data_IF_797819596839
#
_entry.id   IF_797819596839
#
_cell.length_a   1.000
_cell.length_b   1.000
_cell.length_c   1.000
_cell.angle_alpha   90.00
_cell.angle_beta   90.00
_cell.angle_gamma   90.00
#
_symmetry.space_group_name_H-M   'P 1'
#
loop_
_entity.id
_entity.type
_entity.pdbx_description
1 polymer ?
#
# COMPACT_ATOMS: atom_id res chain seq x y z
N UNK A 1 16.31 -4.72 -2.68
CA UNK A 1 15.53 -4.65 -1.44
C UNK A 1 14.70 -2.96 -1.68
N UNK A 2 15.54 -2.14 -1.20
CA UNK A 2 15.27 -0.64 -1.14
C UNK A 2 13.94 -0.31 -2.13
N UNK A 3 14.37 -0.71 -3.42
CA UNK A 3 13.78 -0.24 -4.83
C UNK A 3 12.17 -0.58 -4.60
N UNK A 4 12.46 -2.49 -4.66
CA UNK A 4 10.99 -2.93 -4.16
C UNK A 4 9.97 -2.75 -3.50
N UNK A 5 10.58 -2.41 -2.18
CA UNK A 5 9.84 -1.77 -1.15
C UNK A 5 9.14 -0.61 -1.49
N UNK A 6 9.90 0.30 -1.86
CA UNK A 6 9.40 1.68 -1.88
C UNK A 6 8.36 1.89 -3.18
N UNK A 7 7.95 0.84 -4.36
CA UNK A 7 7.57 0.97 -5.29
C UNK A 7 5.88 -0.24 -4.76
N UNK A 8 6.49 -0.75 -3.58
CA UNK A 8 5.16 -1.70 -3.48
C UNK A 8 4.07 -1.19 -2.08
N UNK A 9 5.25 0.00 -1.38
CA UNK A 9 4.07 0.33 -0.25
C UNK A 9 3.20 0.99 -0.63
N UNK A 10 2.68 1.59 -1.46
CA UNK A 10 1.30 2.49 -2.06
C UNK A 10 1.75 2.54 -3.90
N UNK A 11 0.44 2.95 -4.20
CA UNK A 11 0.20 3.12 -5.49
C UNK A 11 0.99 4.44 -6.12
N UNK A 12 1.74 4.68 -6.43
CA UNK A 12 3.07 5.92 -6.37
C UNK A 12 2.22 7.00 -6.68
N UNK A 13 1.90 7.17 -7.89
CA UNK A 13 1.04 8.13 -8.93
C UNK A 13 0.00 8.24 -8.18
N UNK A 14 -0.92 7.50 -7.65
CA UNK A 14 -2.35 7.17 -7.65
C UNK A 14 -2.52 8.34 -6.35
N UNK A 15 -2.02 7.77 -5.27
CA UNK A 15 -2.00 8.48 -4.02
C UNK A 15 -2.06 9.80 -3.94
N UNK A 16 -1.63 10.47 -4.37
CA UNK A 16 -1.60 11.85 -4.56
C UNK A 16 -2.70 12.39 -5.14
N UNK A 17 -2.97 12.29 -5.84
CA UNK A 17 -4.56 11.98 -6.96
C UNK A 17 -5.67 11.05 -6.89
N UNK A 18 -5.79 10.64 -5.57
CA UNK A 18 -6.69 9.39 -5.60
C UNK A 18 -8.12 9.97 -5.32
N UNK A 19 -8.11 10.77 -4.57
CA UNK A 19 -9.63 11.24 -4.41
C UNK A 19 -10.25 12.06 -5.63
N UNK A 20 -9.28 12.82 -6.54
CA UNK A 20 -9.49 13.27 -7.74
C UNK A 20 -10.03 12.35 -8.54
N UNK A 21 -8.88 11.21 -9.02
CA UNK A 21 -9.64 10.26 -10.09
C UNK A 21 -10.41 9.46 -9.72
N UNK A 22 -11.37 9.21 -8.21
CA UNK A 22 -12.16 8.62 -7.87
C UNK A 22 -13.26 9.26 -8.14
N UNK A 23 -13.34 10.56 -7.68
CA UNK A 23 -14.82 11.12 -8.31
C UNK A 23 -14.72 11.83 -9.39
N UNK A 24 -13.54 12.46 -10.37
CA UNK A 24 -13.71 12.60 -11.54
C UNK A 24 -13.89 11.80 -12.58
N UNK A 25 -13.28 10.72 -12.68
CA UNK A 25 -12.86 10.24 -13.38
C UNK A 25 -13.85 8.50 -13.31
N UNK A 26 -14.16 8.45 -11.97
CA UNK A 26 -14.44 7.15 -11.47
C UNK A 26 -16.09 7.37 -11.31
N UNK A 27 -16.56 9.18 -11.12
CA UNK A 27 -18.35 9.52 -10.61
C UNK A 27 -18.38 8.82 -9.32
N UNK A 28 -17.14 8.70 -8.72
CA UNK A 28 -17.73 8.13 -7.02
C UNK A 28 -18.13 8.90 -6.44
N UNK A 29 -19.00 9.12 -5.32
CA UNK A 29 -19.00 10.12 -3.96
C UNK A 29 -18.81 9.49 -2.92
N UNK A 30 -18.36 10.56 -1.80
CA UNK A 30 -18.09 10.38 -0.71
C UNK A 30 -18.28 9.61 0.22
N UNK A 31 -19.55 9.23 0.13
CA UNK A 31 -20.29 8.06 0.77
C UNK A 31 -19.50 6.60 0.23
N UNK A 32 -19.50 6.58 -1.12
CA UNK A 32 -18.79 5.28 -2.04
C UNK A 32 -17.60 4.98 -1.50
N UNK A 33 -16.70 6.35 -1.50
CA UNK A 33 -14.55 5.99 -1.94
C UNK A 33 -15.14 5.66 -0.41
N UNK A 34 -15.65 6.12 1.62
CA UNK A 34 -15.94 5.86 2.33
C UNK A 34 -16.42 4.14 2.59
N UNK A 35 -17.04 3.82 1.90
CA UNK A 35 -17.89 2.47 2.31
C UNK A 35 -16.86 1.60 1.40
N UNK A 36 -16.17 1.29 0.29
CA UNK A 36 -14.96 1.16 -0.37
C UNK A 36 -13.81 0.77 0.74
N UNK A 37 -13.75 1.38 1.39
CA UNK A 37 -12.49 1.70 2.01
C UNK A 37 -12.67 0.77 3.48
N UNK A 38 -14.10 0.86 4.19
CA UNK A 38 -14.67 0.30 5.07
C UNK A 38 -14.51 -1.45 4.59
N UNK A 39 -14.82 -1.47 3.64
CA UNK A 39 -15.33 -2.92 3.18
C UNK A 39 -14.04 -3.23 3.18
N UNK A 40 -13.46 -2.82 2.42
CA UNK A 40 -11.90 -3.72 2.19
C UNK A 40 -11.15 -3.48 3.31
N UNK A 41 -11.28 -3.08 4.45
CA UNK A 41 -10.75 -3.66 5.78
C UNK A 41 -11.01 -4.56 6.67
N UNK A 42 -12.08 -4.27 6.51
CA UNK A 42 -13.56 -5.75 7.03
C UNK A 42 -13.04 -7.05 6.22
N UNK A 43 -12.78 -6.82 4.76
CA UNK A 43 -12.05 -7.95 4.26
C UNK A 43 -10.92 -8.54 4.53
N UNK A 44 -10.00 -7.63 4.67
CA UNK A 44 -9.24 -8.00 5.34
C UNK A 44 -8.74 -8.36 6.55
N UNK A 45 -9.03 -8.46 7.41
CA UNK A 45 -9.69 -8.99 8.64
C UNK A 45 -10.13 -10.61 8.58
N UNK A 46 -11.19 -10.83 7.63
CA UNK A 46 -11.98 -11.92 7.28
C UNK A 46 -10.84 -12.82 6.82
N UNK A 47 -9.57 -12.40 5.85
CA UNK A 47 -8.93 -13.41 4.76
C UNK A 47 -7.58 -13.24 5.43
N UNK A 48 -7.42 -12.62 7.08
CA UNK A 48 -6.22 -12.74 7.26
C UNK A 48 -5.40 -13.91 7.67
N UNK A 49 -6.67 -14.48 8.27
CA UNK A 49 -6.45 -16.57 8.44
C UNK A 49 -6.07 -17.58 7.25
N UNK A 50 -6.81 -16.88 6.16
CA UNK A 50 -6.73 -17.39 5.03
C UNK A 50 -5.23 -17.05 4.28
N UNK A 51 -4.89 -15.92 4.04
CA UNK A 51 -3.58 -15.48 3.75
C UNK A 51 -2.47 -16.40 4.56
N UNK A 52 -2.30 -16.04 5.72
CA UNK A 52 -1.83 -17.14 6.91
C UNK A 52 -1.32 -18.55 6.50
N UNK A 53 -2.55 -18.80 5.91
CA UNK A 53 -2.83 -20.71 5.41
C UNK A 53 -1.62 -20.52 4.33
N UNK A 54 -2.31 -19.41 3.30
CA UNK A 54 -1.63 -19.74 2.43
C UNK A 54 0.00 -19.65 2.13
N UNK A 55 0.38 -18.41 2.89
CA UNK A 55 2.02 -17.75 3.15
C UNK A 55 2.78 -19.27 3.57
N UNK A 56 2.15 -19.96 4.97
CA UNK A 56 2.32 -21.51 4.70
C UNK A 56 2.50 -22.38 3.85
N UNK A 57 1.64 -22.43 3.15
CA UNK A 57 1.74 -23.35 2.13
C UNK A 57 2.72 -23.22 1.10
N UNK A 58 2.88 -21.97 0.43
CA UNK A 58 3.71 -21.33 -0.87
C UNK A 58 5.20 -20.79 -0.43
N UNK A 59 5.22 -20.65 0.87
CA UNK A 59 6.41 -19.92 1.54
C UNK A 59 6.47 -18.37 1.02
N UNK A 60 7.61 -17.90 1.96
CA UNK A 60 7.72 -16.19 1.68
C UNK A 60 7.80 -15.51 0.20
N UNK A 61 9.19 -15.94 -0.35
CA UNK A 61 8.84 -15.76 -1.87
C UNK A 61 7.71 -16.03 -2.54
N UNK A 62 6.98 -16.96 -3.00
CA UNK A 62 5.96 -17.22 -3.84
C UNK A 62 4.68 -16.39 -2.98
N UNK A 63 4.19 -15.88 -1.96
CA UNK A 63 3.58 -15.34 -1.43
C UNK A 63 3.97 -13.66 -1.99
N UNK A 64 5.42 -13.12 -2.10
CA UNK A 64 5.88 -12.22 -2.14
C UNK A 64 5.69 -12.28 -3.84
N UNK A 65 5.17 -13.16 -4.86
CA UNK A 65 5.12 -13.07 -6.24
C UNK A 65 3.80 -13.03 -6.15
N UNK A 66 2.91 -13.64 -5.68
CA UNK A 66 1.15 -13.68 -5.63
C UNK A 66 0.87 -12.02 -5.30
N UNK A 67 1.71 -11.72 -4.17
CA UNK A 67 1.17 -10.22 -4.00
C UNK A 67 1.79 -9.26 -5.31
N UNK A 68 2.76 -9.23 -5.59
CA UNK A 68 3.19 -8.55 -6.63
C UNK A 68 1.96 -8.65 -7.92
N UNK A 69 1.61 -9.99 -8.20
CA UNK A 69 0.89 -10.35 -9.10
C UNK A 69 -0.65 -9.45 -8.94
N UNK A 70 -1.55 -9.62 -7.67
CA UNK A 70 -2.37 -8.80 -7.18
C UNK A 70 -2.24 -7.56 -7.53
N UNK A 71 -1.23 -6.84 -7.28
CA UNK A 71 -0.86 -5.55 -7.02
C UNK A 71 -1.28 -4.85 -8.56
N UNK A 72 -0.89 -5.40 -9.77
CA UNK A 72 -0.87 -5.61 -10.95
C UNK A 72 -2.41 -5.46 -11.52
N UNK A 73 -3.32 -6.59 -11.11
CA UNK A 73 -4.58 -6.93 -11.32
C UNK A 73 -4.58 -5.60 -10.84
N UNK A 74 -4.92 -5.50 -9.42
CA UNK A 74 -5.30 -3.81 -8.63
C UNK A 74 -5.48 -2.52 -9.41
N UNK A 75 -4.15 -2.51 -10.38
CA UNK A 75 -3.84 -1.45 -10.60
C UNK A 75 -4.83 -1.31 -11.98
N UNK A 76 -4.61 -2.67 -13.01
CA UNK A 76 -5.42 -2.78 -14.15
C UNK A 76 -6.64 -2.88 -13.88
N UNK A 77 -7.58 -3.24 -12.92
CA UNK A 77 -9.18 -2.75 -12.19
C UNK A 77 -9.22 -1.67 -12.05
N UNK A 78 -8.41 -0.53 -10.97
CA UNK A 78 -8.57 0.54 -11.18
C UNK A 78 -8.66 1.62 -12.29
N UNK A 79 -7.63 1.32 -13.56
CA UNK A 79 -7.90 1.99 -14.77
C UNK A 79 -8.60 1.83 -15.60
N UNK A 80 -9.05 0.51 -15.48
CA UNK A 80 -10.39 0.06 -16.61
C UNK A 80 -11.56 -0.06 -16.04
N UNK A 81 -11.54 -0.26 -14.97
CA UNK A 81 -12.80 -0.43 -14.20
C UNK A 81 -13.91 0.52 -14.17
N UNK A 82 -15.29 0.64 -14.64
CA UNK A 82 -16.27 2.15 -14.68
C UNK A 82 -17.00 1.77 -13.40
N UNK A 83 -17.49 0.79 -12.25
CA UNK A 83 -18.43 0.19 -11.99
C UNK A 83 -18.14 0.59 -10.63
N UNK A 84 -18.74 1.14 -9.03
CA UNK A 84 -18.60 0.65 -8.01
C UNK A 84 -18.43 -0.40 -7.35
N UNK A 85 -18.54 -1.58 -8.00
CA UNK A 85 -18.13 -2.62 -7.88
C UNK A 85 -16.79 -3.04 -8.29
N UNK A 86 -16.60 -2.94 -9.36
CA UNK A 86 -14.94 -2.81 -10.46
C UNK A 86 -14.12 -2.10 -8.88
N UNK A 87 -14.76 -1.08 -8.62
CA UNK A 87 -13.21 0.16 -7.49
C UNK A 87 -13.48 -0.78 -6.37
N UNK A 88 -14.64 -1.45 -5.94
CA UNK A 88 -14.59 -2.64 -4.35
C UNK A 88 -13.65 -3.70 -4.92
N UNK A 89 -13.81 -4.17 -6.04
CA UNK A 89 -12.46 -5.02 -6.27
C UNK A 89 -11.41 -4.94 -6.39
N UNK A 90 -11.28 -3.24 -6.73
CA UNK A 90 -9.42 -2.95 -7.06
C UNK A 90 -9.27 -2.38 -5.46
N UNK A 91 -9.54 -1.82 -4.79
CA UNK A 91 -9.60 -2.01 -3.00
C UNK A 91 -9.39 -2.88 -2.18
N UNK A 92 -10.49 -3.80 -2.29
CA UNK A 92 -9.92 -5.24 -2.03
C UNK A 92 -8.69 -5.97 -2.05
N UNK A 93 -8.44 -5.69 -3.67
CA UNK A 93 -7.63 -6.93 -3.90
C UNK A 93 -5.85 -6.11 -3.72
N UNK A 94 -6.21 -4.95 -3.84
CA UNK A 94 -4.77 -4.05 -3.51
C UNK A 94 -4.43 -3.91 -1.85
N UNK A 95 -5.46 -4.26 -0.73
CA UNK A 95 -4.89 -4.45 0.46
C UNK A 95 -4.78 -5.67 0.76
N UNK A 96 -5.04 -6.58 0.38
CA UNK A 96 -5.13 -8.09 0.02
C UNK A 96 -3.48 -8.46 -0.27
N UNK A 97 -3.09 -7.73 -1.38
CA UNK A 97 -1.38 -7.57 -2.13
C UNK A 97 -0.83 -7.06 -1.10
N UNK A 98 -1.50 -5.99 -0.52
CA UNK A 98 0.06 -5.60 0.67
C UNK A 98 0.33 -6.44 1.78
N UNK A 99 -0.61 -7.43 1.86
CA UNK A 99 -0.47 -8.25 3.20
C UNK A 99 0.41 -9.38 2.77
N UNK A 100 0.66 -10.12 1.33
CA UNK A 100 1.40 -11.12 0.84
C UNK A 100 2.31 -9.89 0.36
N UNK A 101 2.77 -8.59 0.09
CA UNK A 101 4.01 -7.82 0.07
C UNK A 101 4.79 -7.57 1.06
N UNK A 102 4.19 -7.63 2.46
CA UNK A 102 4.87 -7.47 3.62
C UNK A 102 5.63 -8.87 4.03
N UNK A 103 6.17 -9.95 3.24
CA UNK A 103 7.20 -10.97 3.60
C UNK A 103 8.18 -10.35 2.57
N UNK A 104 8.38 -9.31 2.36
CA UNK A 104 9.63 -8.54 1.70
C UNK A 104 10.66 -8.58 3.08
N UNK A 105 10.02 -7.89 4.02
CA UNK A 105 10.65 -7.84 5.31
C UNK A 105 11.27 -9.08 5.69
N UNK A 106 10.28 -9.81 5.89
CA UNK A 106 10.50 -11.31 6.84
C UNK A 106 12.10 -11.76 5.91
N UNK A 107 11.83 -11.78 4.48
CA UNK A 107 12.70 -12.82 3.35
C UNK A 107 14.07 -11.56 3.58
N UNK A 108 13.70 -10.50 3.92
CA UNK A 108 15.06 -9.55 4.17
C UNK A 108 15.83 -10.29 5.57
N UNK A 109 14.98 -10.03 6.51
CA UNK A 109 15.54 -10.50 7.86
C UNK A 109 16.23 -12.00 7.74
N UNK A 110 15.51 -12.95 7.50
CA UNK A 110 15.96 -14.29 7.00
C UNK A 110 17.17 -14.08 6.02
N UNK A 111 17.34 -13.72 5.56
CA UNK A 111 18.55 -13.73 4.70
C UNK A 111 19.44 -13.08 5.56
N UNK A 112 19.96 -11.88 5.63
CA UNK A 112 20.42 -11.03 6.52
C UNK A 112 20.73 -11.96 7.49
N UNK A 113 20.05 -12.57 8.73
CA UNK A 113 20.05 -13.85 9.80
C UNK A 113 21.46 -14.90 9.07
N UNK A 114 20.84 -15.51 7.77
CA UNK A 114 21.85 -16.47 7.18
C UNK A 114 23.07 -15.92 6.80
N UNK A 115 23.17 -14.90 6.88
CA UNK A 115 24.88 -14.13 6.09
C UNK A 115 25.03 -13.64 7.30
N UNK A 116 24.93 -13.94 8.32
CA UNK A 116 25.57 -13.37 9.82
C UNK A 116 25.31 -11.85 10.11
N UNK A 117 24.80 -10.76 9.59
CA UNK A 117 24.30 -9.41 9.13
C UNK A 117 23.41 -9.27 9.76
N UNK A 118 22.32 -9.83 11.42
CA UNK A 118 21.50 -9.20 12.12
C UNK A 118 21.22 -7.88 11.91
N UNK A 119 22.46 -7.33 12.29
CA UNK A 119 22.43 -5.81 12.67
C UNK A 119 22.36 -5.06 11.41
N UNK A 120 22.91 -5.33 10.33
CA UNK A 120 22.47 -4.50 9.38
C UNK A 120 20.76 -4.32 8.72
N UNK A 121 19.91 -4.90 9.40
CA UNK A 121 18.76 -4.40 9.22
C UNK A 121 17.54 -3.68 9.15
N UNK A 122 18.08 -2.40 10.65
CA UNK A 122 17.96 -1.74 10.71
C UNK A 122 18.36 -0.25 9.26
N UNK A 123 19.48 -0.59 9.31
CA UNK A 123 20.32 0.23 8.49
C UNK A 123 19.57 0.24 6.97
N UNK A 124 19.40 -0.88 6.69
CA UNK A 124 19.02 -1.46 5.40
C UNK A 124 17.05 -0.92 5.14
N UNK A 125 16.56 -1.31 6.14
CA UNK A 125 15.35 -0.57 6.79
C UNK A 125 14.75 0.89 6.33
N UNK A 126 15.85 1.32 7.47
CA UNK A 126 15.87 2.85 7.40
C UNK A 126 16.56 3.44 6.04
N UNK A 127 17.07 3.22 5.16
CA UNK A 127 17.83 3.24 3.53
C UNK A 127 16.48 3.70 2.83
N UNK A 128 15.47 2.40 3.02
CA UNK A 128 14.32 2.11 2.10
C UNK A 128 13.07 2.94 2.39
N UNK A 129 12.92 3.53 3.57
CA UNK A 129 12.02 4.30 4.30
C UNK A 129 12.37 5.90 3.23
N UNK A 130 13.62 6.09 3.11
CA UNK A 130 14.68 7.24 2.88
C UNK A 130 14.30 7.19 1.24
N UNK A 131 14.22 6.02 0.86
CA UNK A 131 14.21 6.07 -0.91
C UNK A 131 12.83 6.06 -1.00
N UNK A 132 11.79 5.70 -0.11
CA UNK A 132 10.72 5.51 -0.97
C UNK A 132 9.53 7.39 -0.41
N UNK A 133 10.31 7.42 0.77
CA UNK A 133 10.09 9.16 0.72
C UNK A 133 10.31 10.05 -0.19
N UNK A 134 11.37 9.40 -0.46
CA UNK A 134 12.31 10.47 -1.84
C UNK A 134 11.72 10.83 -3.24
N UNK A 135 11.18 9.29 -3.75
CA UNK A 135 10.35 8.58 -4.55
C UNK A 135 9.27 9.50 -4.26
N UNK A 136 8.21 9.11 -3.47
CA UNK A 136 6.89 9.93 -3.54
C UNK A 136 6.70 11.33 -3.03
N UNK A 137 7.84 11.89 -2.81
CA UNK A 137 7.78 13.37 -2.53
C UNK A 137 7.50 13.58 -4.10
N UNK A 138 8.72 13.35 -5.03
CA UNK A 138 8.53 13.77 -6.31
C UNK A 138 7.45 13.17 -7.06
N UNK A 139 6.77 12.36 -6.71
CA UNK A 139 5.66 11.48 -7.91
C UNK A 139 4.72 12.30 -7.03
N UNK A 140 4.43 12.82 -6.09
CA UNK A 140 3.24 13.94 -5.81
C UNK A 140 3.45 15.57 -6.37
N UNK A 141 4.18 16.01 -6.66
CA UNK A 141 4.50 17.16 -7.41
C UNK A 141 3.96 16.57 -9.23
N UNK A 142 4.78 15.33 -9.82
CA UNK A 142 4.50 14.96 -11.14
C UNK A 142 2.71 15.02 -11.50
N UNK A 143 2.46 14.07 -9.94
CA UNK A 143 1.01 13.23 -10.49
C UNK A 143 -0.15 14.12 -10.92
N UNK A 144 -0.02 15.44 -9.92
CA UNK A 144 -1.12 16.41 -10.63
C UNK A 144 -0.66 16.84 -11.91
N UNK A 145 0.25 16.80 -12.04
CA UNK A 145 0.34 17.76 -13.92
C UNK A 145 0.40 16.93 -14.66
N UNK A 146 0.08 15.33 -14.71
CA UNK A 146 0.42 14.40 -15.54
C UNK A 146 -1.20 14.01 -15.64
N UNK A 147 -1.96 14.48 -14.24
CA UNK A 147 -3.70 14.20 -14.28
C UNK A 147 -4.20 15.02 -15.14
N UNK A 148 -3.66 16.57 -14.74
CA UNK A 148 -4.14 17.91 -15.92
C UNK A 148 -4.65 17.50 -17.48
N UNK A 149 -2.81 17.19 -17.71
CA UNK A 149 -2.58 16.65 -19.10
C UNK A 149 -3.18 15.49 -19.55
N UNK A 150 -3.50 14.59 -18.62
CA UNK A 150 -4.64 13.41 -19.10
C UNK A 150 -4.43 12.36 -17.90
N UNK A 151 -5.82 12.54 -17.65
CA UNK A 151 -6.61 11.83 -16.57
C UNK A 151 -5.96 10.44 -15.85
N UNK A 152 -5.68 9.59 -17.18
CA UNK A 152 -5.65 8.20 -17.10
C UNK A 152 -3.65 8.40 -16.69
N UNK A 153 -3.16 9.41 -17.17
CA UNK A 153 -1.45 9.21 -17.49
C UNK A 153 -0.78 8.75 -16.31
N UNK A 154 -1.52 8.85 -14.94
CA UNK A 154 -0.91 8.30 -14.03
C UNK A 154 -0.80 7.35 -13.69
N UNK A 155 -2.10 6.91 -13.95
CA UNK A 155 -2.56 5.55 -14.04
C UNK A 155 -1.58 4.25 -14.82
N UNK A 156 -1.94 4.43 -15.97
CA UNK A 156 -0.58 4.11 -17.04
C UNK A 156 0.71 3.60 -16.52
N UNK A 157 1.04 5.01 -16.10
CA UNK A 157 2.54 5.06 -15.46
C UNK A 157 2.97 3.87 -14.15
N UNK A 158 1.94 3.87 -13.30
CA UNK A 158 1.33 3.10 -12.42
C UNK A 158 1.52 1.37 -12.46
N UNK A 159 0.81 1.14 -14.01
CA UNK A 159 1.03 -0.43 -14.42
C UNK A 159 2.21 -0.19 -15.22
N UNK A 160 2.78 0.81 -15.80
CA UNK A 160 4.35 0.44 -16.32
C UNK A 160 5.32 0.06 -14.52
N UNK A 161 5.13 0.69 -13.76
CA UNK A 161 5.50 0.67 -12.67
C UNK A 161 5.55 -0.88 -11.99
N UNK A 162 4.51 -1.22 -12.01
CA UNK A 162 3.96 -2.87 -11.46
C UNK A 162 4.36 -3.63 -12.32
N UNK A 163 4.58 -3.56 -13.74
CA UNK A 163 4.75 -4.60 -14.56
C UNK A 163 6.39 -4.95 -13.87
N UNK A 164 7.31 -3.82 -13.57
CA UNK A 164 8.46 -3.81 -12.91
C UNK A 164 9.08 -4.14 -11.84
N UNK A 165 7.97 -4.08 -10.41
CA UNK A 165 7.75 -4.91 -9.75
C UNK A 165 7.69 -6.44 -9.70
N UNK A 166 6.34 -6.67 -10.83
CA UNK A 166 6.53 -8.01 -10.60
C UNK A 166 7.90 -8.81 -11.07
N UNK A 167 8.37 -8.29 -12.24
CA UNK A 167 9.58 -8.93 -12.84
C UNK A 167 10.70 -8.64 -11.67
N UNK A 168 10.87 -8.10 -10.98
CA UNK A 168 11.57 -8.00 -9.97
C UNK A 168 11.35 -9.02 -8.16
N UNK A 169 10.08 -8.96 -8.25
CA UNK A 169 9.69 -10.27 -7.26
C UNK A 169 9.98 -11.66 -7.74
N UNK A 170 10.30 -11.88 -9.09
CA UNK A 170 11.10 -12.95 -9.30
C UNK A 170 12.74 -13.05 -9.56
N UNK A 171 13.40 -12.32 -8.98
CA UNK A 171 14.13 -12.00 -8.54
C UNK A 171 14.58 -12.20 -7.08
N UNK A 172 13.35 -11.84 -6.36
CA UNK A 172 13.88 -12.29 -4.78
C UNK A 172 14.27 -14.16 -4.29
N UNK A 173 15.24 -13.98 -3.71
CA UNK A 173 15.40 -15.70 -3.44
C UNK A 173 15.45 -14.91 -1.79
N UNK A 174 15.00 -16.46 -1.55
CA UNK A 174 15.40 -16.86 0.15
C UNK A 174 16.51 -17.82 0.51
N UNK A 175 17.99 -17.32 1.18
CA UNK A 175 18.73 -18.23 1.57
C UNK A 175 18.32 -19.82 2.23
N UNK A 176 18.73 -20.61 1.44
CA UNK A 176 18.67 -22.34 2.31
C UNK A 176 19.21 -21.85 3.19
N UNK A 177 18.60 -22.88 4.41
CA UNK A 177 19.47 -22.94 5.32
C UNK A 177 19.15 -22.48 6.80
N UNK A 178 17.99 -21.67 6.81
CA UNK A 178 16.86 -21.27 8.29
C UNK A 178 15.80 -21.80 7.94
N UNK A 179 15.52 -22.86 7.66
CA UNK A 179 14.50 -24.02 8.52
C UNK A 179 14.75 -24.16 9.92
N UNK A 180 15.24 -23.52 10.31
CA UNK A 180 15.05 -23.29 11.62
C UNK A 180 13.72 -22.06 12.11
N UNK A 181 13.30 -21.61 11.68
CA UNK A 181 12.05 -20.97 11.43
C UNK A 181 10.69 -21.78 11.13
N UNK A 182 10.81 -22.52 10.94
CA UNK A 182 10.27 -24.15 11.27
C UNK A 182 9.64 -23.40 12.59
N UNK A 183 9.09 -22.88 12.28
CA UNK A 183 7.88 -22.88 13.40
C UNK A 183 7.97 -24.24 14.70
N UNK A 184 8.85 -24.05 15.13
CA UNK A 184 8.86 -25.13 16.46
C UNK A 184 7.47 -25.56 17.32
N UNK A 185 6.67 -26.07 16.51
CA UNK A 185 5.62 -26.74 16.76
C UNK A 185 5.36 -26.52 18.48
N UNK A 186 6.15 -25.48 19.35
CA UNK A 186 5.55 -24.99 20.20
C UNK A 186 3.70 -25.05 20.75
N UNK A 187 3.07 -25.61 20.28
CA UNK A 187 1.86 -26.04 20.71
C UNK A 187 1.26 -24.95 22.24
N UNK A 188 2.68 -24.17 22.68
CA UNK A 188 1.90 -22.81 23.32
C UNK A 188 0.97 -22.55 22.56
N UNK A 189 -0.39 -22.42 22.96
CA UNK A 189 -1.71 -21.67 22.96
C UNK A 189 -1.03 -20.46 23.01
N UNK A 190 -0.73 -19.30 22.61
CA UNK A 190 -0.85 -17.54 22.89
C UNK A 190 -1.59 -17.49 23.79
N UNK A 191 -1.17 -17.09 24.65
CA UNK A 191 -2.25 -16.66 25.77
C UNK A 191 -2.38 -15.17 25.73
N UNK A 192 -3.70 -14.95 24.66
CA UNK A 192 -3.94 -13.41 24.37
C UNK A 192 -3.87 -12.98 25.86
N UNK A 193 -3.35 -11.88 26.52
CA UNK A 193 -3.55 -11.92 27.86
C UNK A 193 -4.62 -10.62 27.69
N UNK A 194 -5.91 -10.21 28.62
CA UNK A 194 -6.17 -9.14 28.37
C UNK A 194 -5.72 -7.57 28.34
N UNK A 195 -4.38 -7.36 28.76
CA UNK A 195 -3.52 -6.50 28.33
C UNK A 195 -3.07 -6.49 26.77
N UNK A 196 -2.38 -7.48 26.49
CA UNK A 196 -2.40 -7.93 24.87
C UNK A 196 -3.58 -7.54 23.99
N UNK A 197 -4.91 -7.41 24.67
CA UNK A 197 -5.75 -7.17 23.85
C UNK A 197 -6.34 -5.72 23.60
N UNK A 198 -6.40 -5.46 24.60
CA UNK A 198 -6.41 -3.92 24.80
C UNK A 198 -5.07 -2.94 24.20
N UNK A 199 -4.20 -3.53 24.12
CA UNK A 199 -3.04 -3.21 23.39
C UNK A 199 -3.64 -3.38 21.51
N UNK A 200 -4.03 -4.27 21.66
CA UNK A 200 -4.24 -4.38 19.96
C UNK A 200 -5.49 -3.17 19.14
N UNK A 201 -6.25 -3.83 20.48
CA UNK A 201 -7.52 -3.05 20.10
C UNK A 201 -7.57 -1.74 19.72
N UNK A 202 -6.85 -1.06 21.18
CA UNK A 202 -6.54 0.28 20.99
C UNK A 202 -5.68 0.90 19.99
N UNK A 203 -4.79 0.17 19.59
CA UNK A 203 -4.00 0.23 18.24
C UNK A 203 -4.76 0.45 16.76
N UNK A 204 -5.88 -0.92 16.96
CA UNK A 204 -6.79 -0.93 15.57
C UNK A 204 -7.86 0.39 15.86
N UNK A 205 -7.82 1.28 17.08
CA UNK A 205 -9.00 2.33 16.74
C UNK A 205 -8.18 3.57 16.41
N UNK A 206 -7.13 3.67 16.80
CA UNK A 206 -6.13 4.68 16.56
C UNK A 206 -5.84 4.64 15.02
N UNK A 207 -5.27 3.56 14.29
CA UNK A 207 -5.15 3.15 12.79
C UNK A 207 -6.51 3.45 12.02
N UNK A 208 -7.49 3.06 12.49
CA UNK A 208 -8.91 3.43 11.55
C UNK A 208 -9.12 4.97 11.64
N UNK A 209 -9.10 5.77 12.69
CA UNK A 209 -9.57 6.90 13.42
C UNK A 209 -7.81 7.90 12.21
N UNK A 210 -7.05 7.53 12.00
CA UNK A 210 -6.00 8.17 11.33
C UNK A 210 -6.40 7.67 9.76
N UNK A 211 -6.18 6.67 9.65
CA UNK A 211 -6.94 6.72 8.26
C UNK A 211 -8.20 7.20 7.62
N UNK A 212 -9.03 7.16 8.12
CA UNK A 212 -10.89 7.50 8.09
C UNK A 212 -10.00 9.18 7.97
N UNK A 213 -9.49 9.79 8.83
CA UNK A 213 -8.80 11.31 8.87
C UNK A 213 -8.29 11.73 7.48
N UNK A 214 -7.17 11.23 7.29
CA UNK A 214 -6.44 11.05 5.78
C UNK A 214 -7.07 11.08 4.97
N UNK A 215 -7.98 10.00 4.44
CA UNK A 215 -9.08 9.84 3.05
C UNK A 215 -10.16 10.91 3.17
N UNK A 216 -10.73 11.12 4.57
CA UNK A 216 -11.66 12.40 4.43
C UNK A 216 -11.32 13.92 4.14
N UNK A 217 -10.09 14.03 4.89
CA UNK A 217 -9.12 15.41 4.63
C UNK A 217 -9.17 15.79 3.18
N UNK A 218 -8.58 14.84 2.44
CA UNK A 218 -8.57 15.38 0.84
C UNK A 218 -9.59 15.18 0.32
N UNK A 219 -10.63 14.33 0.34
CA UNK A 219 -12.32 15.13 -0.25
C UNK A 219 -12.61 16.09 0.53
N UNK A 220 -12.75 16.17 1.67
CA UNK A 220 -13.23 17.34 1.89
C UNK A 220 -12.54 18.76 1.77
N UNK A 221 -11.18 19.11 1.41
CA UNK A 221 -10.41 19.93 0.69
C UNK A 221 -10.65 20.08 -0.81
N UNK A 222 -10.88 18.74 -1.39
CA UNK A 222 -11.30 18.67 -2.71
C UNK A 222 -12.58 19.66 -3.17
N UNK A 223 -13.84 19.40 -2.29
CA UNK A 223 -15.12 19.65 -2.21
C UNK A 223 -15.07 21.13 -2.31
N UNK A 224 -14.00 21.55 -0.98
CA UNK A 224 -14.14 23.04 -0.51
C UNK A 224 -13.83 24.01 -1.51
N UNK A 225 -12.34 23.72 -2.50
CA UNK A 225 -11.34 23.93 -3.38
C UNK A 225 -12.37 24.13 -4.67
N UNK A 226 -13.14 23.17 -4.92
CA UNK A 226 -14.36 22.76 -5.77
C UNK A 226 -15.47 23.96 -6.07
N UNK A 227 -15.48 24.74 -5.23
CA UNK A 227 -16.52 25.78 -4.92
C UNK A 227 -15.68 27.38 -5.67
N UNK A 228 -14.73 26.63 -5.85
CA UNK A 228 -13.87 28.21 -5.87
C UNK A 228 -13.04 28.49 -6.83
N UNK A 229 -12.34 27.13 -7.61
CA UNK A 229 -11.35 27.15 -8.04
C UNK A 229 -11.63 26.03 -9.27
N UNK A 230 -10.95 25.90 -10.40
CA UNK A 230 -11.34 25.26 -11.89
C UNK A 230 -10.53 24.06 -11.29
N UNK A 231 -10.90 22.57 -11.85
CA UNK A 231 -10.30 21.14 -11.34
C UNK A 231 -8.63 21.77 -11.76
N UNK A 232 -8.01 22.11 -12.78
CA UNK A 232 -6.62 21.90 -12.83
C UNK A 232 -6.19 23.02 -11.35
N UNK A 233 -6.50 24.07 -10.99
CA UNK A 233 -6.44 24.65 -9.79
C UNK A 233 -6.46 23.81 -8.54
N UNK A 234 -7.44 23.03 -8.39
CA UNK A 234 -7.99 21.96 -7.67
C UNK A 234 -6.87 21.20 -7.42
N UNK A 235 -6.54 20.18 -8.49
CA UNK A 235 -5.48 19.45 -8.54
C UNK A 235 -3.90 19.65 -8.34
N UNK A 236 -3.47 20.83 -8.59
CA UNK A 236 -2.25 21.65 -7.80
C UNK A 236 -2.12 21.60 -6.89
N UNK A 237 -3.24 22.47 -5.74
CA UNK A 237 -3.47 22.82 -4.76
C UNK A 237 -3.38 21.33 -3.53
N UNK A 238 -4.06 20.21 -4.44
CA UNK A 238 -3.97 19.00 -3.94
C UNK A 238 -2.87 18.38 -3.67
N UNK A 239 -1.72 18.47 -4.72
CA UNK A 239 -0.55 17.84 -4.59
C UNK A 239 0.50 18.54 -4.17
N UNK A 240 0.10 19.95 -3.92
CA UNK A 240 1.02 20.71 -3.37
C UNK A 240 1.17 20.30 -1.72
N UNK A 241 -0.58 20.36 -1.24
CA UNK A 241 -0.49 20.25 0.31
C UNK A 241 0.16 18.61 0.62
N UNK A 242 0.15 17.51 -0.55
CA UNK A 242 0.51 15.86 0.05
C UNK A 242 1.71 16.27 -0.72
N UNK A 243 2.29 17.45 -1.10
CA UNK A 243 4.13 17.43 -1.05
C UNK A 243 5.17 18.14 0.13
N UNK A 244 3.94 18.99 0.68
CA UNK A 244 4.21 19.29 1.86
C UNK A 244 4.21 18.71 3.15
N UNK A 245 3.05 17.70 2.89
CA UNK A 245 2.65 16.97 3.65
C UNK A 245 3.69 15.96 3.87
N UNK A 246 4.39 15.56 2.76
CA UNK A 246 5.95 14.09 2.66
C UNK A 246 6.74 14.61 3.17
N UNK A 247 6.99 15.79 2.65
CA UNK A 247 8.73 16.98 3.15
C UNK A 247 8.58 17.07 4.77
N UNK A 248 7.43 17.28 5.60
CA UNK A 248 7.43 17.25 7.19
C UNK A 248 7.39 15.93 7.52
N UNK A 249 7.03 14.20 6.83
CA UNK A 249 7.76 13.14 7.13
C UNK A 249 9.19 12.96 6.62
N UNK A 250 10.17 13.77 6.08
CA UNK A 250 11.50 13.58 5.73
C UNK A 250 12.06 14.35 7.06
N UNK A 251 11.85 15.05 7.58
CA UNK A 251 12.79 15.79 8.75
C UNK A 251 12.28 14.68 9.91
#
# INVERSE_FOLDING_TARGET
>A
YPLFASFTGDLIFFVPIDTLFLTLVKGLNASQITAMTMISLIMCIVFQKVILFIVKKIGNVNSLRLGASMLLIASLILTFGKSFVAMLLYKTTHELAVMFLNMDEIILKNNLKALNRKDDYFKIRNKSKIVYATITLFTALVAGQMFNINNYLPMYLSIIIYIFVLGTAFLYYEAKGNNELEIKKDNKKLRITSLMFYVILSNAVFYSIIKMGQNNSKLFMQYDFQKFLSVEMVTYYITIIVFISRMVRLI
#
